data_IF_973741942681
#
_entry.id   IF_973741942681
#
_cell.length_a   1.000
_cell.length_b   1.000
_cell.length_c   1.000
_cell.angle_alpha   90.00
_cell.angle_beta   90.00
_cell.angle_gamma   90.00
#
_symmetry.space_group_name_H-M   'P 1'
#
loop_
_entity.id
_entity.type
_entity.pdbx_description
1 polymer ?
#
# COMPACT_ATOMS: atom_id res chain seq x y z
N UNK A 1 -10.65 -14.72 16.52
CA UNK A 1 -10.24 -13.58 17.05
C UNK A 1 -10.06 -12.84 15.33
N UNK A 2 -10.49 -11.69 15.27
CA UNK A 2 -10.37 -11.13 14.06
C UNK A 2 -9.29 -10.38 13.82
N UNK A 3 -9.10 -11.90 12.41
CA UNK A 3 -8.13 -11.64 11.27
C UNK A 3 -7.55 -10.84 10.35
N UNK A 4 -8.89 -10.10 10.54
CA UNK A 4 -9.10 -9.02 9.22
C UNK A 4 -8.02 -7.48 8.88
N UNK A 5 -7.46 -8.12 8.03
CA UNK A 5 -6.78 -7.18 7.24
C UNK A 5 -7.46 -5.59 7.24
N UNK A 6 -6.88 -4.75 7.67
CA UNK A 6 -7.38 -3.55 7.48
C UNK A 6 -6.93 -2.43 6.52
N UNK A 7 -7.78 -2.42 4.94
CA UNK A 7 -7.45 -1.62 4.50
C UNK A 7 -8.20 0.00 3.81
N UNK A 8 -7.38 1.02 4.68
CA UNK A 8 -7.95 2.63 4.70
C UNK A 8 -7.59 3.32 3.73
N UNK A 9 -8.22 3.96 2.53
CA UNK A 9 -8.25 4.72 1.53
C UNK A 9 -7.84 6.28 1.98
N UNK A 10 -6.51 6.77 2.34
CA UNK A 10 -6.55 8.21 2.26
C UNK A 10 -6.85 9.14 1.34
N UNK A 11 -7.65 9.97 1.47
CA UNK A 11 -7.84 11.26 1.30
C UNK A 11 -6.91 11.88 0.69
N UNK A 12 -6.57 12.07 -0.72
CA UNK A 12 -5.51 12.85 -1.70
C UNK A 12 -4.04 12.01 -1.14
N UNK A 13 -4.09 10.66 -0.88
CA UNK A 13 -2.79 10.14 0.02
C UNK A 13 -2.78 8.32 -0.58
N UNK A 14 -2.01 7.66 -0.10
CA UNK A 14 -1.73 6.05 -0.20
C UNK A 14 -2.73 5.50 0.83
N UNK A 15 -2.99 4.10 0.24
CA UNK A 15 -3.64 3.13 1.22
C UNK A 15 -2.89 2.72 2.12
N UNK A 16 -3.27 2.97 3.51
CA UNK A 16 -2.91 2.49 4.60
C UNK A 16 -3.45 0.62 5.00
N UNK A 17 -2.48 -0.07 4.52
CA UNK A 17 -3.11 -1.47 5.05
C UNK A 17 -1.94 -1.82 6.38
N UNK A 18 -3.35 -2.40 7.52
CA UNK A 18 -2.78 -2.65 8.64
C UNK A 18 -3.42 -4.23 8.86
N UNK A 19 -2.50 -4.90 9.29
CA UNK A 19 -2.42 -6.32 9.43
C UNK A 19 -1.11 -7.46 8.44
N UNK A 20 -0.77 -8.23 8.64
CA UNK A 20 -0.20 -9.43 7.80
C UNK A 20 -0.66 -9.65 7.20
N UNK A 21 0.46 -9.50 5.86
CA UNK A 21 0.23 -9.81 3.92
C UNK A 21 1.36 -10.42 3.81
N UNK A 22 1.15 -11.73 3.31
CA UNK A 22 2.16 -12.01 2.29
C UNK A 22 2.01 -11.61 0.71
N UNK A 23 3.49 -11.04 0.17
CA UNK A 23 3.45 -10.35 -1.14
C UNK A 23 3.52 -12.17 -1.22
N UNK A 24 3.01 -12.58 -2.57
CA UNK A 24 2.86 -13.53 -3.41
C UNK A 24 3.49 -13.28 -5.23
N UNK A 25 4.40 -13.93 -5.46
CA UNK A 25 4.74 -13.93 -7.05
C UNK A 25 3.66 -14.77 -8.05
N UNK A 26 3.72 -14.15 -9.48
CA UNK A 26 3.08 -14.64 -10.24
C UNK A 26 2.90 -16.40 -10.06
N UNK A 27 3.73 -17.03 -9.64
CA UNK A 27 3.97 -18.52 -9.11
C UNK A 27 2.76 -18.82 -8.53
N UNK A 28 2.75 -17.97 -7.28
CA UNK A 28 2.01 -18.25 -5.41
C UNK A 28 2.72 -18.19 -4.34
N UNK A 29 4.09 -18.35 -4.89
CA UNK A 29 5.17 -18.48 -3.80
C UNK A 29 5.45 -17.17 -3.00
N UNK A 30 5.24 -17.13 -1.58
CA UNK A 30 5.44 -15.99 -0.75
C UNK A 30 6.97 -15.36 -0.60
N UNK A 31 7.08 -14.02 -1.22
CA UNK A 31 8.41 -13.42 -1.64
C UNK A 31 8.90 -12.73 -0.63
N UNK A 32 7.71 -12.38 -0.02
CA UNK A 32 7.82 -11.27 1.33
C UNK A 32 6.50 -11.12 2.41
N UNK A 33 6.65 -11.26 3.85
CA UNK A 33 5.14 -10.99 4.41
C UNK A 33 5.48 -9.67 5.28
N UNK A 34 4.69 -8.82 4.99
CA UNK A 34 4.93 -7.63 6.08
C UNK A 34 3.62 -7.21 6.57
N UNK A 35 3.92 -6.22 7.82
CA UNK A 35 2.41 -5.80 8.54
C UNK A 35 3.10 -4.04 8.37
N UNK A 36 1.67 -3.74 8.85
CA UNK A 36 1.21 -2.02 8.69
C UNK A 36 2.10 -1.09 7.97
N UNK A 37 1.77 -1.35 6.38
CA UNK A 37 2.32 -0.51 5.03
C UNK A 37 1.62 0.16 4.30
N UNK A 38 2.23 1.27 3.29
CA UNK A 38 1.07 1.74 2.80
C UNK A 38 1.73 1.55 1.31
N UNK A 39 0.31 1.48 0.57
CA UNK A 39 0.76 1.29 -0.94
C UNK A 39 0.31 2.41 -1.72
N UNK A 40 1.44 2.84 -2.89
CA UNK A 40 1.02 3.67 -3.66
C UNK A 40 -0.43 3.75 -4.34
N UNK A 41 -1.33 5.01 -4.38
CA UNK A 41 -1.90 4.97 -5.07
C UNK A 41 -2.19 6.19 -6.44
N UNK A 42 -1.49 6.98 -5.92
CA UNK A 42 -1.24 7.74 -6.94
C UNK A 42 -0.25 7.68 -8.45
N UNK A 43 0.57 6.69 -8.33
CA UNK A 43 1.49 6.56 -9.35
C UNK A 43 2.68 7.13 -9.20
N UNK A 44 3.02 7.97 -8.49
CA UNK A 44 4.13 9.13 -8.94
C UNK A 44 5.30 8.40 -7.81
N UNK A 45 5.06 7.41 -6.95
CA UNK A 45 6.27 6.99 -6.35
C UNK A 45 7.11 6.08 -6.58
N UNK A 46 8.31 6.10 -6.43
CA UNK A 46 9.49 5.49 -7.00
C UNK A 46 10.17 4.38 -6.24
N UNK A 47 9.17 3.91 -4.97
CA UNK A 47 9.42 2.57 -4.35
C UNK A 47 8.26 1.63 -4.67
N UNK A 48 7.97 1.39 -6.10
CA UNK A 48 6.08 0.92 -6.28
C UNK A 48 6.18 -0.60 -5.93
N UNK A 49 5.23 -1.34 -5.68
CA UNK A 49 4.24 -0.96 -5.21
C UNK A 49 3.75 0.22 -3.87
N UNK A 50 4.90 0.41 -3.04
CA UNK A 50 4.80 1.40 -1.87
C UNK A 50 4.69 2.81 -1.73
N UNK A 51 4.08 3.33 -0.80
CA UNK A 51 4.12 5.02 -1.31
C UNK A 51 5.50 5.62 -0.19
N UNK A 52 6.25 6.33 -0.95
CA UNK A 52 7.60 7.14 -0.50
C UNK A 52 6.73 8.47 -0.27
N UNK A 53 5.90 8.87 -0.69
CA UNK A 53 5.56 10.27 -0.40
C UNK A 53 5.23 11.24 -1.29
N UNK A 54 5.52 10.86 -2.92
CA UNK A 54 5.62 11.44 -3.94
C UNK A 54 4.01 12.13 -4.33
N UNK A 55 3.09 11.39 -3.89
CA UNK A 55 1.58 12.18 -3.78
C UNK A 55 1.32 13.65 -3.70
N UNK A 56 2.34 13.89 -2.88
CA UNK A 56 2.59 15.27 -2.30
C UNK A 56 2.47 16.60 -3.24
N UNK A 57 3.98 16.13 -4.05
CA UNK A 57 4.74 16.61 -4.92
C UNK A 57 3.55 16.93 -6.24
N UNK A 58 3.29 15.08 -6.61
CA UNK A 58 2.50 15.00 -7.58
C UNK A 58 1.02 15.68 -7.69
N UNK A 59 0.29 16.63 -6.87
CA UNK A 59 -0.58 17.23 -6.43
C UNK A 59 -1.91 15.93 -6.30
N UNK A 60 -1.57 15.19 -5.87
CA UNK A 60 -2.43 14.00 -6.01
C UNK A 60 -4.02 14.25 -5.53
N UNK A 61 -5.05 14.00 -6.43
CA UNK A 61 -6.19 14.54 -5.80
C UNK A 61 -7.15 13.25 -5.76
N UNK A 62 -7.38 12.65 -5.05
CA UNK A 62 -8.90 11.53 -4.72
C UNK A 62 -9.63 11.56 -3.54
N UNK A 63 -10.65 11.11 -3.72
CA UNK A 63 -11.62 10.73 -2.54
C UNK A 63 -11.31 9.49 -1.67
#
# INVERSE_FOLDING_TARGET
MSDKVKMQFKKNASIRVTGTVDFVDAEGNVVETKTDFSLCRCGASKEKPFCDGSHRDAGFVSE
#
